data_IF_536221581322
#
_entry.id   IF_536221581322
#
_cell.length_a   1.000
_cell.length_b   1.000
_cell.length_c   1.000
_cell.angle_alpha   90.00
_cell.angle_beta   90.00
_cell.angle_gamma   90.00
#
_symmetry.space_group_name_H-M   'P 1'
#
loop_
_entity.id
_entity.type
_entity.pdbx_description
1 polymer ?
#
# COMPACT_ATOMS: atom_id res chain seq x y z
N UNK A 1 73.43 52.76 0.66
CA UNK A 1 73.17 51.92 -0.04
C UNK A 1 73.55 50.39 0.60
N UNK A 2 72.56 49.72 1.50
CA UNK A 2 71.09 49.41 0.94
C UNK A 2 71.28 48.04 0.54
N UNK A 3 70.83 47.27 1.18
CA UNK A 3 69.95 45.89 1.24
C UNK A 3 68.98 45.49 2.33
N UNK A 4 67.93 45.11 1.45
CA UNK A 4 66.38 45.01 2.52
C UNK A 4 66.49 43.99 2.71
N UNK A 5 66.25 43.63 4.06
CA UNK A 5 65.32 42.20 4.69
C UNK A 5 64.41 42.41 3.98
N UNK A 6 64.01 40.67 3.63
CA UNK A 6 62.56 40.46 3.06
C UNK A 6 62.50 38.97 3.79
N UNK A 7 61.55 38.51 4.35
CA UNK A 7 61.16 37.66 5.28
C UNK A 7 60.42 36.64 4.42
N UNK A 8 60.67 35.24 4.39
CA UNK A 8 60.03 33.99 4.36
C UNK A 8 58.31 33.88 4.61
N UNK A 9 57.39 34.50 3.75
CA UNK A 9 55.58 34.00 4.17
C UNK A 9 55.99 32.42 4.08
N UNK A 10 55.43 32.04 5.28
CA UNK A 10 55.02 30.23 5.51
C UNK A 10 53.84 30.64 4.58
N UNK A 11 53.53 30.04 3.21
CA UNK A 11 51.72 29.44 3.00
C UNK A 11 51.37 28.43 3.83
N UNK A 12 50.53 28.33 4.58
CA UNK A 12 49.82 27.38 5.09
C UNK A 12 48.98 27.09 4.14
N UNK A 13 49.17 26.03 3.36
CA UNK A 13 48.02 25.29 2.46
C UNK A 13 47.20 24.86 3.70
N UNK A 14 45.88 25.32 3.93
CA UNK A 14 44.61 24.89 4.73
C UNK A 14 44.27 23.98 3.41
N UNK A 15 44.18 23.04 3.40
CA UNK A 15 43.10 21.83 2.73
C UNK A 15 41.73 22.32 3.13
N UNK A 16 40.69 22.73 2.60
CA UNK A 16 39.64 22.69 2.81
C UNK A 16 38.96 21.42 1.72
N UNK A 17 38.80 20.42 2.60
CA UNK A 17 37.92 19.42 2.57
C UNK A 17 36.49 19.89 1.97
N UNK A 18 36.41 20.06 0.95
CA UNK A 18 35.15 20.16 0.58
C UNK A 18 34.35 18.80 0.63
N UNK A 19 33.65 18.43 1.59
CA UNK A 19 32.75 17.86 1.89
C UNK A 19 31.30 17.98 0.78
N UNK A 20 31.48 16.99 0.13
CA UNK A 20 30.23 17.48 -0.93
C UNK A 20 28.91 16.41 -0.07
N UNK A 21 28.47 17.36 0.52
CA UNK A 21 27.28 16.29 0.84
C UNK A 21 26.26 16.32 -0.60
N UNK A 22 26.27 14.60 -0.42
CA UNK A 22 25.12 14.18 -1.30
C UNK A 22 23.89 14.63 -1.16
N UNK A 23 22.95 14.95 -2.02
CA UNK A 23 21.71 15.39 -1.48
C UNK A 23 21.02 14.05 -1.46
N UNK A 24 20.69 14.01 0.21
CA UNK A 24 19.45 13.01 0.50
C UNK A 24 18.48 13.33 -0.35
N UNK A 25 18.57 12.45 -1.44
CA UNK A 25 17.06 12.79 -2.00
C UNK A 25 16.25 11.99 -1.39
N UNK A 26 15.49 12.71 -0.39
CA UNK A 26 14.00 12.05 0.58
C UNK A 26 13.74 11.47 -0.61
N UNK A 27 12.34 10.51 0.23
CA UNK A 27 12.38 9.38 -1.16
C UNK A 27 10.95 10.18 -1.02
N UNK A 28 10.19 10.21 -2.46
CA UNK A 28 8.94 10.13 -2.83
C UNK A 28 7.99 9.66 -2.19
N UNK A 29 6.57 9.82 -1.88
CA UNK A 29 5.63 9.36 -1.26
C UNK A 29 5.77 7.68 -1.54
N UNK A 30 5.54 6.99 -0.36
CA UNK A 30 5.75 5.38 -0.95
C UNK A 30 5.04 4.81 -2.29
N UNK A 31 5.96 4.75 -3.32
CA UNK A 31 5.75 4.38 -4.43
C UNK A 31 4.90 3.11 -4.77
N UNK A 32 4.22 2.71 -3.57
CA UNK A 32 3.41 1.52 -3.68
C UNK A 32 1.62 2.14 -4.08
N UNK A 33 1.75 2.90 -3.49
CA UNK A 33 0.06 3.92 -4.26
C UNK A 33 0.01 5.16 -4.78
N UNK A 34 -0.99 4.79 -6.03
CA UNK A 34 -0.77 5.85 -6.73
C UNK A 34 -2.55 6.28 -6.53
N UNK A 35 -2.89 7.65 -6.30
CA UNK A 35 -3.94 8.48 -6.00
C UNK A 35 -4.63 9.53 -6.87
N UNK A 36 -6.10 9.41 -6.73
CA UNK A 36 -6.80 9.73 -8.18
C UNK A 36 -8.03 10.02 -7.29
N UNK A 37 -8.68 11.18 -8.13
CA UNK A 37 -9.81 11.97 -7.55
C UNK A 37 -11.32 11.67 -7.75
N UNK A 38 -12.15 12.12 -7.62
CA UNK A 38 -13.50 11.35 -7.71
C UNK A 38 -13.62 10.95 -9.28
N UNK A 39 -13.29 12.02 -10.13
CA UNK A 39 -12.81 11.87 -11.74
C UNK A 39 -11.57 11.29 -11.75
N UNK A 40 -11.30 10.30 -11.37
CA UNK A 40 -10.16 9.63 -12.02
C UNK A 40 -8.71 10.65 -12.63
N UNK A 41 -8.64 11.60 -12.02
CA UNK A 41 -7.48 12.74 -12.33
C UNK A 41 -6.43 11.80 -11.48
N UNK A 42 -5.08 12.28 -11.68
CA UNK A 42 -4.32 11.94 -10.63
C UNK A 42 -4.14 12.72 -9.91
N UNK A 43 -4.20 12.53 -8.39
CA UNK A 43 -3.69 13.52 -7.46
C UNK A 43 -2.02 13.86 -7.18
N UNK A 44 -1.73 14.94 -7.28
CA UNK A 44 -0.31 14.95 -7.14
C UNK A 44 0.44 15.24 -5.05
N UNK A 45 1.32 14.24 -4.81
CA UNK A 45 1.74 14.33 -3.61
C UNK A 45 2.77 15.10 -3.53
N UNK A 46 2.74 16.02 -2.94
CA UNK A 46 3.48 17.09 -2.18
C UNK A 46 4.68 17.30 -0.88
N UNK A 47 5.82 17.26 -1.34
CA UNK A 47 6.39 17.32 0.01
C UNK A 47 6.51 18.41 0.66
N UNK A 48 5.93 18.87 1.84
CA UNK A 48 6.11 20.02 2.87
C UNK A 48 6.73 20.33 4.02
N UNK A 49 7.20 21.00 4.99
CA UNK A 49 7.23 20.65 6.20
C UNK A 49 6.68 21.41 7.09
N UNK A 50 5.16 21.03 7.10
CA UNK A 50 3.89 20.96 8.52
C UNK A 50 3.61 20.72 9.22
N UNK A 51 4.95 19.40 9.44
CA UNK A 51 4.68 18.77 10.75
C UNK A 51 3.37 17.89 10.70
N UNK A 52 2.83 17.64 9.88
CA UNK A 52 1.28 16.66 9.93
C UNK A 52 2.29 15.76 8.45
N UNK A 53 1.53 14.42 8.85
CA UNK A 53 2.16 12.95 8.59
C UNK A 53 1.73 13.28 7.22
N UNK A 54 0.41 13.82 6.85
CA UNK A 54 -0.37 13.67 5.37
C UNK A 54 -1.66 14.48 5.74
N UNK A 55 -1.63 15.68 4.23
CA UNK A 55 -2.75 16.14 4.64
C UNK A 55 -3.39 16.03 2.76
N UNK A 56 -4.74 15.76 2.51
CA UNK A 56 -6.01 16.13 1.65
C UNK A 56 -6.28 17.77 1.53
N UNK A 57 -5.37 18.40 0.52
CA UNK A 57 -6.08 19.84 0.07
C UNK A 57 -6.23 19.98 -1.47
N UNK A 58 -6.19 21.42 -1.62
CA UNK A 58 -5.86 22.00 -2.81
C UNK A 58 -4.95 22.37 -3.24
N UNK A 59 -3.80 23.03 -3.99
CA UNK A 59 -2.82 23.77 -4.41
C UNK A 59 -3.46 25.36 -4.77
N UNK A 60 -2.36 25.64 -5.20
CA UNK A 60 -2.88 27.88 -5.06
C UNK A 60 -3.86 27.56 -6.78
N UNK A 61 -3.94 26.82 -7.32
CA UNK A 61 -4.36 26.77 -8.28
C UNK A 61 -6.09 25.65 -8.69
N UNK A 62 -6.62 25.45 -7.14
CA UNK A 62 -7.97 24.60 -6.86
C UNK A 62 -7.73 23.22 -7.09
N UNK A 63 -6.21 22.90 -7.62
CA UNK A 63 -5.89 21.33 -8.09
C UNK A 63 -5.80 20.77 -6.66
N UNK A 64 -6.23 19.25 -6.75
CA UNK A 64 -6.35 18.26 -5.41
C UNK A 64 -5.01 17.72 -5.48
N UNK A 65 -4.51 17.95 -4.10
CA UNK A 65 -3.08 17.49 -3.64
C UNK A 65 -3.03 17.16 -2.54
N UNK A 66 -2.28 15.93 -1.98
CA UNK A 66 -1.48 15.15 -0.90
C UNK A 66 -0.32 16.12 -0.16
N UNK A 67 -0.59 16.78 0.79
CA UNK A 67 1.04 17.27 1.11
C UNK A 67 1.43 16.45 1.83
N UNK A 68 2.59 16.14 2.59
CA UNK A 68 3.26 15.18 3.13
C UNK A 68 4.82 15.48 3.28
N UNK A 69 4.86 15.50 5.01
CA UNK A 69 5.76 15.42 5.71
C UNK A 69 6.81 14.28 5.31
N UNK A 70 8.21 14.74 4.61
CA UNK A 70 9.08 13.35 4.33
C UNK A 70 9.60 13.17 5.17
N UNK A 71 9.83 13.96 6.63
CA UNK A 71 10.49 13.62 8.18
C UNK A 71 10.19 12.56 8.41
N UNK A 72 11.03 11.49 9.30
CA UNK A 72 10.10 10.83 10.28
C UNK A 72 9.69 11.39 11.42
N UNK A 73 8.85 10.30 12.23
CA UNK A 73 7.91 11.15 13.56
C UNK A 73 8.54 10.27 14.54
N UNK A 74 9.08 10.18 15.45
CA UNK A 74 9.02 9.52 16.00
C UNK A 74 7.81 8.79 16.94
N UNK A 75 8.21 7.74 16.74
CA UNK A 75 6.91 6.93 17.45
C UNK A 75 5.70 6.48 16.21
N UNK A 76 6.04 6.77 15.14
CA UNK A 76 4.92 6.37 13.76
C UNK A 76 5.78 5.85 12.59
N UNK A 77 5.12 4.43 12.80
CA UNK A 77 6.07 3.32 11.60
C UNK A 77 5.23 3.54 10.69
N UNK A 78 6.39 2.96 9.40
CA UNK A 78 5.90 3.15 7.98
C UNK A 78 4.52 2.48 7.32
N UNK A 79 4.00 1.66 8.01
CA UNK A 79 2.76 1.59 7.85
C UNK A 79 1.45 2.44 8.41
N UNK A 80 1.57 3.17 9.43
CA UNK A 80 0.86 4.52 9.54
C UNK A 80 1.03 5.14 8.70
N UNK A 81 2.13 5.65 8.76
CA UNK A 81 2.67 6.89 7.34
C UNK A 81 2.02 6.21 6.37
N UNK A 82 1.90 5.39 5.80
CA UNK A 82 1.36 4.60 4.66
C UNK A 82 -0.38 4.70 4.74
N UNK A 83 -0.84 4.30 5.78
CA UNK A 83 -2.12 4.70 6.08
C UNK A 83 -2.55 5.61 5.91
N UNK A 84 -1.69 6.92 6.85
CA UNK A 84 -2.93 8.01 6.63
C UNK A 84 -2.26 8.83 5.24
N UNK A 85 -1.43 8.24 4.56
CA UNK A 85 -1.36 8.54 3.27
C UNK A 85 -2.52 8.60 2.41
N UNK A 86 -3.11 7.26 2.58
CA UNK A 86 -3.95 6.12 1.98
C UNK A 86 -5.54 6.56 2.20
N UNK A 87 -5.82 7.09 3.49
CA UNK A 87 -6.88 8.20 4.36
C UNK A 87 -7.26 9.32 3.50
N UNK A 88 -6.17 10.24 3.08
CA UNK A 88 -5.74 11.24 2.65
C UNK A 88 -6.27 11.56 1.28
N UNK A 89 -5.62 10.11 0.73
CA UNK A 89 -6.09 9.48 -0.94
C UNK A 89 -7.71 9.48 -1.00
N UNK A 90 -8.42 9.09 0.09
CA UNK A 90 -9.60 8.89 0.01
C UNK A 90 -10.64 9.66 0.06
N UNK A 91 -10.10 11.21 0.88
CA UNK A 91 -11.23 12.15 0.55
C UNK A 91 -11.13 12.47 -0.66
N UNK A 92 -9.79 13.01 -2.00
CA UNK A 92 -9.68 13.18 -2.95
C UNK A 92 -10.72 11.71 -3.73
N UNK A 93 -10.90 10.86 -4.20
CA UNK A 93 -11.32 9.56 -4.50
C UNK A 93 -12.60 9.39 -4.39
N UNK A 94 -12.99 9.83 -3.29
CA UNK A 94 -14.63 10.20 -2.73
C UNK A 94 -15.27 11.11 -3.00
N UNK A 95 -14.69 12.21 -3.45
CA UNK A 95 -15.11 13.61 -3.24
C UNK A 95 -15.75 14.17 -2.03
N UNK A 96 -15.12 14.34 -1.15
CA UNK A 96 -15.22 14.82 0.22
C UNK A 96 -15.02 16.21 0.02
N UNK A 97 -15.35 16.69 0.32
CA UNK A 97 -15.74 18.34 0.13
C UNK A 97 -14.28 18.77 1.17
N UNK A 98 -13.73 19.61 1.27
CA UNK A 98 -12.36 20.07 2.17
C UNK A 98 -13.12 21.68 2.55
N UNK A 99 -14.09 20.86 3.45
CA UNK A 99 -14.57 21.86 4.37
C UNK A 99 -13.55 22.21 5.74
N UNK A 100 -13.50 22.45 6.51
CA UNK A 100 -12.56 22.94 7.39
C UNK A 100 -12.63 21.85 7.94
N UNK A 101 -13.64 20.69 8.20
CA UNK A 101 -13.45 18.95 9.52
C UNK A 101 -14.42 18.09 8.53
N UNK A 102 -13.98 16.89 8.25
CA UNK A 102 -14.76 16.11 7.91
C UNK A 102 -15.52 15.18 9.08
N UNK A 103 -17.01 15.21 8.19
CA UNK A 103 -17.59 14.37 9.10
C UNK A 103 -17.28 12.80 9.76
N UNK A 104 -17.21 12.16 10.85
CA UNK A 104 -17.50 10.83 11.61
C UNK A 104 -17.54 9.85 10.55
N UNK A 105 -18.76 9.99 9.70
CA UNK A 105 -18.92 8.92 8.44
C UNK A 105 -18.07 9.18 7.51
N UNK A 106 -17.77 10.33 6.57
CA UNK A 106 -16.86 10.41 5.78
C UNK A 106 -15.58 10.38 6.46
N UNK A 107 -15.04 10.58 7.38
CA UNK A 107 -13.36 10.01 8.11
C UNK A 107 -13.80 8.38 8.37
N UNK A 108 -15.08 8.31 8.29
CA UNK A 108 -14.98 6.26 8.65
C UNK A 108 -14.80 5.90 6.75
N UNK A 109 -15.60 6.28 6.08
CA UNK A 109 -15.36 5.93 4.20
C UNK A 109 -14.01 6.13 4.14
N UNK A 110 -13.10 7.33 4.37
CA UNK A 110 -11.71 6.99 4.28
C UNK A 110 -11.31 5.83 4.76
N UNK A 111 -10.97 5.64 6.09
CA UNK A 111 -10.47 4.80 6.36
C UNK A 111 -11.03 3.33 5.25
N UNK A 112 -12.06 2.93 5.27
CA UNK A 112 -12.17 1.77 4.66
C UNK A 112 -11.73 1.53 2.84
N UNK A 113 -11.84 2.71 2.41
CA UNK A 113 -11.09 2.69 0.77
C UNK A 113 -9.62 2.65 1.21
N UNK A 114 -9.18 3.65 2.78
CA UNK A 114 -7.63 3.37 2.99
C UNK A 114 -6.79 2.09 2.84
N UNK A 115 -8.10 1.79 3.61
CA UNK A 115 -7.74 0.05 4.17
C UNK A 115 -7.59 -0.90 3.02
N UNK A 116 -8.63 -0.65 2.25
CA UNK A 116 -9.37 -1.67 1.02
C UNK A 116 -7.64 -1.42 -0.18
N UNK A 117 -7.24 0.23 -0.13
CA UNK A 117 -6.55 0.41 -1.26
C UNK A 117 -4.86 -0.35 -0.56
N UNK A 118 -4.83 -0.52 0.47
CA UNK A 118 -3.53 -0.94 1.15
C UNK A 118 -3.39 -2.43 0.83
N UNK A 119 -4.71 -3.06 1.06
CA UNK A 119 -4.82 -4.70 0.73
C UNK A 119 -4.15 -5.28 -0.65
N UNK A 120 -4.95 -4.12 -1.54
CA UNK A 120 -5.31 -4.30 -2.68
C UNK A 120 -4.01 -3.68 -3.81
N UNK A 121 -3.16 -2.79 -3.18
CA UNK A 121 -1.92 -2.22 -3.57
C UNK A 121 -0.60 -2.31 -3.51
N UNK A 122 -0.98 -2.46 -1.71
CA UNK A 122 0.31 -2.40 -1.08
C UNK A 122 0.72 -3.33 -0.37
N UNK A 123 -0.27 -4.58 -0.60
CA UNK A 123 -0.06 -6.24 -0.18
C UNK A 123 -0.34 -6.30 1.42
N UNK A 124 -1.04 -5.47 2.07
CA UNK A 124 -1.71 -5.35 3.63
C UNK A 124 -2.52 -6.76 3.50
N UNK A 125 -2.33 -7.73 4.99
CA UNK A 125 -3.13 -8.95 5.35
C UNK A 125 -3.98 -8.50 6.34
N UNK A 126 -5.24 -8.72 6.49
CA UNK A 126 -5.68 -8.74 7.83
C UNK A 126 -4.96 -8.39 8.74
N UNK A 127 -4.05 -9.14 9.08
CA UNK A 127 -3.09 -8.94 10.44
C UNK A 127 -2.24 -7.78 10.80
N UNK A 128 -2.31 -7.07 9.71
CA UNK A 128 -1.71 -5.66 9.51
C UNK A 128 -2.36 -5.15 9.95
N UNK A 129 -4.06 -4.81 9.40
CA UNK A 129 -5.12 -4.05 9.72
C UNK A 129 -5.16 -4.36 11.12
N UNK A 130 -5.27 -5.39 12.01
CA UNK A 130 -5.46 -5.40 13.15
C UNK A 130 -3.92 -4.81 14.30
N UNK A 131 -2.96 -5.42 13.65
CA UNK A 131 -1.25 -4.34 14.45
C UNK A 131 -1.91 -2.76 13.96
N UNK A 132 -2.09 -2.09 12.58
CA UNK A 132 -2.31 -1.00 12.63
C UNK A 132 -3.52 -0.31 13.06
N UNK A 133 -4.53 -1.08 13.25
CA UNK A 133 -5.60 -0.55 14.54
C UNK A 133 -5.13 -0.36 15.63
N UNK A 134 -4.19 -1.05 16.46
CA UNK A 134 -3.93 -0.88 17.52
C UNK A 134 -2.65 0.25 17.71
N UNK A 135 -1.92 -0.06 16.72
CA UNK A 135 -0.90 1.23 16.35
C UNK A 135 -1.38 2.64 16.95
N UNK A 136 -2.52 2.44 15.40
CA UNK A 136 -3.24 3.98 15.39
C UNK A 136 -3.78 4.09 16.92
N UNK A 137 -4.57 3.48 17.62
CA UNK A 137 -5.43 3.63 19.19
C UNK A 137 -4.36 4.25 19.95
N UNK A 138 -3.20 3.72 19.92
CA UNK A 138 -2.06 3.79 21.02
C UNK A 138 -0.86 4.77 20.86
N UNK A 139 -1.52 5.91 19.59
CA UNK A 139 -0.31 6.95 19.04
C UNK A 139 -0.35 7.80 20.67
N UNK A 140 0.90 8.17 21.15
CA UNK A 140 0.63 9.52 21.80
C UNK A 140 -0.21 10.56 21.35
N UNK A 141 -0.50 11.20 22.13
CA UNK A 141 -1.08 12.55 22.12
C UNK A 141 -0.34 13.36 21.80
N UNK A 142 0.56 13.66 21.83
CA UNK A 142 1.70 14.82 21.02
C UNK A 142 1.50 14.18 19.63
N UNK A 143 1.84 12.85 19.37
CA UNK A 143 1.67 12.27 17.83
C UNK A 143 0.51 12.34 16.76
N UNK A 144 -0.86 12.35 17.65
CA UNK A 144 -2.04 12.16 17.37
C UNK A 144 -2.39 13.56 16.82
N UNK A 145 -1.49 14.66 17.28
CA UNK A 145 -1.49 16.18 16.82
C UNK A 145 -1.00 16.30 15.55
N UNK A 146 -0.23 15.20 15.05
CA UNK A 146 0.06 15.30 13.81
C UNK A 146 -0.47 14.60 12.77
N UNK A 147 -2.21 13.87 12.93
CA UNK A 147 -2.96 13.23 12.19
C UNK A 147 -3.82 14.88 11.44
N UNK A 148 -4.16 14.98 10.17
CA UNK A 148 -4.83 15.94 9.72
C UNK A 148 -6.61 15.63 10.16
N UNK A 149 -7.14 14.77 10.73
CA UNK A 149 -8.12 14.21 11.15
C UNK A 149 -8.13 14.31 13.02
N UNK A 150 -9.22 14.94 13.79
CA UNK A 150 -8.99 14.60 15.57
C UNK A 150 -8.99 13.31 15.61
N UNK A 151 -8.19 13.07 16.66
CA UNK A 151 -8.43 11.57 17.30
C UNK A 151 -9.55 11.13 17.86
N UNK A 152 -10.09 9.73 17.30
CA UNK A 152 -10.98 9.65 17.32
C UNK A 152 -11.26 7.55 17.11
N UNK A 153 -11.99 7.05 17.59
CA UNK A 153 -12.22 5.40 17.80
C UNK A 153 -11.56 5.37 15.57
N UNK A 154 -10.75 4.20 16.01
CA UNK A 154 -10.49 3.64 14.42
C UNK A 154 -11.47 2.90 14.52
N UNK A 155 -12.02 2.50 13.03
CA UNK A 155 -12.63 0.96 13.11
C UNK A 155 -12.08 0.33 11.56
N UNK A 156 -10.69 0.00 11.67
CA UNK A 156 -10.23 -0.35 10.72
C UNK A 156 -10.68 -1.97 10.38
N UNK A 157 -10.48 -2.72 11.47
CA UNK A 157 -11.15 -3.75 11.44
C UNK A 157 -12.74 -4.23 10.80
N UNK A 158 -13.41 -3.25 11.06
CA UNK A 158 -14.88 -2.85 10.46
C UNK A 158 -14.43 -2.30 9.25
N UNK A 159 -13.49 -2.48 8.62
CA UNK A 159 -13.23 -2.50 6.98
C UNK A 159 -12.34 -3.11 5.95
N UNK A 160 -12.56 -4.35 6.82
CA UNK A 160 -11.81 -5.69 6.14
C UNK A 160 -12.67 -5.75 5.33
N UNK A 161 -12.77 -7.48 3.87
CA UNK A 161 -13.50 -7.12 2.95
C UNK A 161 -14.56 -8.38 3.54
N UNK A 162 -14.10 -9.02 5.13
CA UNK A 162 -14.89 -9.93 5.84
C UNK A 162 -15.74 -9.33 6.93
N UNK A 163 -15.27 -7.71 7.29
CA UNK A 163 -15.80 -7.23 8.23
C UNK A 163 -17.30 -5.99 7.59
N UNK A 164 -17.07 -5.80 6.46
CA UNK A 164 -17.86 -4.97 5.69
C UNK A 164 -18.91 -5.31 5.32
N UNK A 165 -18.85 -6.56 4.75
CA UNK A 165 -20.09 -7.18 4.34
C UNK A 165 -21.35 -7.36 4.58
N UNK A 166 -21.07 -7.47 6.54
CA UNK A 166 -22.57 -7.61 7.59
C UNK A 166 -22.95 -5.95 7.61
N UNK A 167 -22.22 -4.89 7.72
CA UNK A 167 -22.59 -3.60 7.73
C UNK A 167 -23.35 -3.26 6.73
N UNK A 168 -22.89 -3.32 5.41
CA UNK A 168 -23.33 -2.60 3.89
C UNK A 168 -24.69 -3.45 3.86
N UNK A 169 -24.66 -4.74 4.38
CA UNK A 169 -26.13 -5.87 4.43
C UNK A 169 -27.33 -5.06 4.79
N UNK A 170 -27.01 -3.88 6.40
CA UNK A 170 -28.03 -3.16 6.75
C UNK A 170 -27.90 -1.98 5.78
N UNK A 171 -27.38 -1.36 4.74
CA UNK A 171 -27.10 -0.26 4.67
C UNK A 171 -27.88 0.16 3.66
N UNK A 172 -27.82 -0.63 2.27
CA UNK A 172 -28.48 -0.26 0.84
C UNK A 172 -28.36 -1.50 0.25
N UNK A 173 -30.17 -1.36 0.00
CA UNK A 173 -30.31 -2.29 -1.75
C UNK A 173 -29.49 -1.97 -2.77
N UNK A 174 -28.15 -1.92 -2.97
CA UNK A 174 -27.85 -1.71 -3.79
C UNK A 174 -27.51 -2.82 -4.67
N UNK A 175 -27.58 -3.03 -5.66
CA UNK A 175 -26.99 -4.34 -6.57
C UNK A 175 -25.53 -4.43 -6.28
N UNK A 176 -25.03 -5.51 -5.36
CA UNK A 176 -23.84 -5.98 -5.05
C UNK A 176 -23.21 -6.40 -6.30
N UNK A 177 -21.74 -5.96 -6.77
CA UNK A 177 -20.92 -6.35 -7.80
C UNK A 177 -20.49 -7.55 -8.02
N UNK A 178 -20.05 -7.60 -8.55
CA UNK A 178 -18.83 -9.46 -8.41
C UNK A 178 -17.61 -9.41 -7.90
N UNK A 179 -17.51 -7.98 -8.03
CA UNK A 179 -15.93 -8.07 -7.27
C UNK A 179 -16.20 -7.55 -5.51
N UNK A 180 -17.33 -6.91 -5.35
CA UNK A 180 -17.59 -6.94 -3.96
C UNK A 180 -17.57 -8.31 -3.06
N UNK A 181 -18.46 -9.81 -3.91
CA UNK A 181 -18.28 -10.62 -3.27
C UNK A 181 -17.53 -11.84 -3.40
N UNK A 182 -16.61 -11.56 -4.06
CA UNK A 182 -15.52 -12.73 -4.12
C UNK A 182 -14.38 -12.39 -3.38
N UNK A 183 -14.34 -13.37 -2.46
CA UNK A 183 -13.26 -13.37 -1.59
C UNK A 183 -11.60 -14.28 -1.57
N UNK A 184 -10.74 -13.36 -1.92
CA UNK A 184 -9.52 -14.25 -2.14
C UNK A 184 -8.46 -13.38 -1.63
N UNK A 185 -7.38 -14.60 -0.71
CA UNK A 185 -6.72 -14.26 -0.08
C UNK A 185 -5.11 -15.02 -0.83
N UNK A 186 -3.87 -13.87 -0.82
CA UNK A 186 -3.07 -14.27 -1.58
C UNK A 186 -2.13 -15.18 -0.39
N UNK A 187 -2.41 -14.89 1.09
CA UNK A 187 -1.68 -15.56 2.56
C UNK A 187 -1.97 -16.81 2.52
N UNK A 188 -3.50 -17.24 1.48
CA UNK A 188 -3.51 -18.26 1.98
C UNK A 188 -3.14 -19.61 0.19
N UNK A 189 -2.58 -18.74 -0.71
CA UNK A 189 -1.37 -19.26 -1.52
C UNK A 189 -0.55 -20.29 -1.53
N UNK A 190 -0.34 -21.03 -1.59
CA UNK A 190 0.38 -22.37 -1.43
C UNK A 190 1.48 -22.56 -2.41
N UNK A 191 2.33 -23.05 -2.46
CA UNK A 191 3.49 -23.86 -3.39
C UNK A 191 3.25 -25.13 -2.91
N UNK A 192 2.44 -25.95 -3.10
CA UNK A 192 2.84 -27.36 -2.50
C UNK A 192 3.62 -28.70 -3.37
N UNK A 193 4.30 -28.34 -4.31
CA UNK A 193 5.50 -28.35 -4.52
C UNK A 193 6.06 -27.81 -5.69
N UNK A 194 7.72 -27.84 -5.81
CA UNK A 194 8.48 -27.14 -6.81
C UNK A 194 9.90 -28.23 -7.37
N UNK A 195 10.21 -28.10 -8.78
CA UNK A 195 10.76 -28.81 -9.23
C UNK A 195 12.10 -28.09 -8.60
N UNK A 196 13.36 -29.62 -9.12
CA UNK A 196 14.85 -29.66 -8.24
C UNK A 196 15.60 -28.01 -8.75
N UNK A 197 15.48 -27.75 -9.80
CA UNK A 197 15.93 -26.38 -10.56
C UNK A 197 14.84 -25.28 -9.55
N UNK A 198 14.04 -25.65 -8.91
CA UNK A 198 13.50 -24.35 -8.75
C UNK A 198 12.69 -23.52 -9.71
N UNK A 199 12.61 -23.91 -10.82
CA UNK A 199 12.02 -23.36 -12.19
C UNK A 199 10.61 -23.47 -12.40
N UNK A 200 10.17 -24.61 -11.84
CA UNK A 200 8.23 -24.89 -11.57
C UNK A 200 7.93 -25.63 -10.43
N UNK A 201 6.80 -24.79 -10.26
CA UNK A 201 5.76 -24.99 -9.25
C UNK A 201 4.35 -25.24 -9.28
N UNK A 202 3.91 -26.59 -8.47
CA UNK A 202 2.76 -26.16 -8.33
C UNK A 202 1.90 -25.52 -7.80
N UNK A 203 1.01 -24.81 -7.60
CA UNK A 203 0.84 -23.79 -6.40
C UNK A 203 -1.32 -24.41 -6.49
N UNK A 204 -1.48 -24.13 -5.64
CA UNK A 204 -2.97 -23.41 -4.96
C UNK A 204 -3.44 -22.69 -4.24
N UNK A 205 -4.47 -22.28 -4.84
CA UNK A 205 -5.13 -20.82 -4.32
C UNK A 205 -6.38 -21.11 -4.22
N UNK A 206 -7.42 -20.34 -3.42
CA UNK A 206 -8.34 -20.31 -2.84
C UNK A 206 -9.40 -19.41 -3.29
N UNK A 207 -10.75 -19.38 -3.42
CA UNK A 207 -11.74 -18.07 -3.46
C UNK A 207 -13.30 -18.72 -3.28
N UNK A 208 -13.80 -17.56 -2.46
CA UNK A 208 -14.86 -17.58 -2.65
C UNK A 208 -16.13 -16.82 -2.99
N UNK A 209 -17.02 -17.12 -2.71
CA UNK A 209 -18.18 -16.51 -3.26
C UNK A 209 -19.17 -15.86 -2.30
N UNK A 210 -19.52 -14.36 -1.96
CA UNK A 210 -20.58 -14.61 -1.20
C UNK A 210 -21.73 -13.54 -1.61
N UNK A 211 -22.28 -13.85 -2.74
CA UNK A 211 -23.28 -13.22 -3.89
C UNK A 211 -24.42 -14.16 -3.47
N UNK A 212 -25.62 -13.98 -3.97
CA UNK A 212 -26.48 -14.82 -3.41
C UNK A 212 -26.52 -15.67 -4.96
N UNK A 213 -26.04 -15.20 -5.87
CA UNK A 213 -25.74 -15.86 -7.47
C UNK A 213 -24.80 -16.29 -7.86
N UNK A 214 -24.57 -17.37 -8.46
CA UNK A 214 -23.34 -17.82 -8.94
C UNK A 214 -22.24 -16.64 -10.00
N UNK A 215 -21.04 -16.84 -9.55
CA UNK A 215 -19.84 -15.45 -10.36
C UNK A 215 -19.44 -16.34 -11.55
N UNK A 216 -18.54 -15.79 -12.63
CA UNK A 216 -17.79 -16.87 -13.90
C UNK A 216 -16.69 -15.57 -13.36
N UNK A 217 -15.58 -16.10 -12.92
CA UNK A 217 -14.48 -15.65 -12.09
C UNK A 217 -13.59 -15.71 -13.04
N UNK A 218 -12.79 -15.07 -13.76
CA UNK A 218 -11.19 -14.86 -14.19
C UNK A 218 -9.95 -15.13 -13.23
N UNK A 219 -9.36 -16.00 -13.19
CA UNK A 219 -8.30 -16.20 -12.17
C UNK A 219 -6.66 -15.57 -13.02
N UNK A 220 -6.19 -14.82 -12.95
CA UNK A 220 -4.98 -13.79 -13.61
C UNK A 220 -3.83 -14.66 -12.40
N UNK A 221 -3.26 -15.81 -12.37
CA UNK A 221 -1.83 -15.99 -11.68
C UNK A 221 -0.92 -15.61 -12.33
N UNK A 222 0.34 -14.55 -11.65
CA UNK A 222 1.22 -14.35 -11.66
C UNK A 222 1.85 -14.61 -11.05
N UNK A 223 3.17 -15.58 -11.86
CA UNK A 223 3.78 -16.41 -11.64
C UNK A 223 5.24 -15.41 -11.84
N UNK A 224 6.34 -15.31 -10.86
CA UNK A 224 7.48 -14.57 -10.93
C UNK A 224 8.45 -15.02 -9.55
N UNK A 225 9.65 -13.94 -9.57
CA UNK A 225 10.18 -14.04 -8.25
C UNK A 225 10.35 -12.68 -7.20
N UNK A 226 10.63 -12.99 -6.21
CA UNK A 226 10.66 -12.47 -5.34
C UNK A 226 12.27 -12.54 -4.59
N UNK A 227 12.65 -11.40 -4.00
CA UNK A 227 13.63 -11.51 -2.65
C UNK A 227 12.97 -12.36 -1.51
N UNK A 228 14.05 -13.38 -0.97
CA UNK A 228 14.00 -14.12 0.07
C UNK A 228 13.41 -13.32 1.35
N UNK A 229 14.02 -11.86 1.27
CA UNK A 229 13.28 -11.08 2.57
C UNK A 229 12.26 -10.33 2.56
N UNK A 230 11.77 -10.14 1.37
CA UNK A 230 10.00 -10.12 0.72
C UNK A 230 9.16 -11.32 1.19
N UNK A 231 9.79 -12.75 0.46
CA UNK A 231 9.09 -13.55 0.17
C UNK A 231 8.08 -14.02 1.86
N UNK A 232 9.42 -14.03 2.83
CA UNK A 232 8.58 -13.97 4.38
C UNK A 232 7.77 -12.99 5.24
N UNK A 233 7.94 -11.64 4.91
CA UNK A 233 6.89 -10.52 5.13
C UNK A 233 6.01 -10.41 3.93
N UNK A 234 5.53 -11.43 2.84
CA UNK A 234 4.13 -11.03 2.08
C UNK A 234 3.97 -9.54 1.40
N UNK A 235 4.99 -9.23 1.19
CA UNK A 235 5.29 -8.30 0.72
C UNK A 235 6.05 -8.08 -1.19
N UNK A 236 4.83 -7.56 -1.95
CA UNK A 236 4.87 -7.64 -3.17
C UNK A 236 5.73 -6.33 -4.14
N UNK A 237 6.38 -5.95 -3.13
CA UNK A 237 7.06 -4.45 -3.93
C UNK A 237 8.04 -4.55 -4.95
N UNK A 238 9.11 -5.94 -4.95
CA UNK A 238 10.32 -6.31 -5.51
C UNK A 238 9.70 -7.53 -6.46
N UNK A 239 8.16 -7.90 -6.46
CA UNK A 239 7.89 -9.07 -7.45
C UNK A 239 7.91 -8.80 -8.92
N UNK A 240 8.48 -9.83 -9.62
CA UNK A 240 8.51 -9.87 -10.82
C UNK A 240 8.07 -10.74 -11.68
N UNK A 241 7.04 -10.80 -12.13
CA UNK A 241 5.84 -11.36 -13.15
C UNK A 241 7.16 -11.55 -14.17
N UNK A 242 6.88 -13.21 -14.30
CA UNK A 242 7.43 -13.97 -15.05
C UNK A 242 7.02 -14.72 -16.47
N UNK A 243 5.10 -15.14 -15.47
CA UNK A 243 4.82 -16.20 -16.52
C UNK A 243 3.39 -15.36 -15.92
N UNK A 244 2.15 -14.95 -16.57
CA UNK A 244 0.82 -14.94 -16.32
C UNK A 244 0.20 -16.20 -16.84
N UNK A 245 -0.75 -16.73 -15.90
CA UNK A 245 -1.99 -18.08 -16.25
C UNK A 245 -2.84 -17.26 -15.98
N UNK A 246 -3.78 -17.68 -16.93
CA UNK A 246 -5.51 -17.22 -16.54
C UNK A 246 -6.65 -18.35 -16.75
N UNK A 247 -7.26 -18.29 -15.55
CA UNK A 247 -8.39 -19.38 -15.89
C UNK A 247 -9.60 -18.99 -15.97
N UNK A 248 -10.39 -19.86 -16.24
CA UNK A 248 -11.78 -19.58 -15.49
C UNK A 248 -12.67 -20.21 -15.07
N UNK A 249 -13.12 -20.10 -14.00
CA UNK A 249 -13.82 -20.87 -12.94
C UNK A 249 -15.27 -20.18 -12.54
N UNK A 250 -16.11 -21.32 -12.68
CA UNK A 250 -17.43 -20.42 -11.95
C UNK A 250 -17.60 -21.07 -10.52
N UNK A 251 -17.77 -19.69 -9.26
CA UNK A 251 -18.12 -19.41 -8.25
C UNK A 251 -19.48 -19.87 -7.68
N UNK A 252 -19.58 -21.01 -7.01
CA UNK A 252 -20.82 -21.26 -6.70
C UNK A 252 -21.12 -20.26 -5.56
N UNK A 253 -22.37 -19.83 -5.86
CA UNK A 253 -23.12 -19.02 -4.67
C UNK A 253 -22.97 -19.37 -3.19
N UNK A 254 -22.74 -18.42 -2.16
CA UNK A 254 -22.81 -18.52 -0.78
C UNK A 254 -21.55 -19.31 -0.52
N UNK A 255 -20.18 -19.46 -1.12
CA UNK A 255 -19.04 -20.65 -0.69
C UNK A 255 -18.57 -19.83 0.04
N UNK A 256 -17.85 -20.27 0.65
CA UNK A 256 -16.75 -19.84 1.93
C UNK A 256 -15.25 -19.68 1.21
N UNK A 257 -15.30 -20.99 0.94
CA UNK A 257 -13.45 -21.18 0.01
C UNK A 257 -13.53 -22.38 -0.76
N UNK A 258 -12.98 -22.17 -2.35
CA UNK A 258 -13.17 -23.26 -3.39
C UNK A 258 -11.23 -23.39 -3.71
N UNK A 259 -10.92 -24.07 -3.80
CA UNK A 259 -9.56 -24.55 -4.04
C UNK A 259 -9.37 -24.63 -5.14
N UNK A 260 -8.18 -24.27 -6.21
CA UNK A 260 -7.73 -24.29 -7.13
C UNK A 260 -6.25 -24.65 -7.15
N UNK A 261 -6.20 -25.56 -8.18
CA UNK A 261 -4.49 -25.89 -8.51
C UNK A 261 -4.00 -25.40 -9.90
N UNK A 262 -3.17 -24.94 -9.91
CA UNK A 262 -2.33 -24.45 -11.10
C UNK A 262 -0.94 -25.06 -11.41
N UNK A 263 -0.16 -25.43 -12.33
CA UNK A 263 1.07 -25.88 -12.76
C UNK A 263 1.93 -24.08 -13.54
N UNK A 264 3.17 -23.99 -13.15
CA UNK A 264 3.39 -22.85 -14.06
C UNK A 264 5.23 -23.04 -13.97
N UNK A 265 6.02 -22.14 -14.69
CA UNK A 265 7.28 -22.06 -14.81
C UNK A 265 7.79 -20.65 -14.82
N UNK A 266 8.85 -20.60 -14.18
CA UNK A 266 9.72 -19.24 -14.42
C UNK A 266 10.67 -19.34 -15.27
N UNK A 267 11.33 -17.98 -15.97
CA UNK A 267 12.31 -18.61 -17.14
C UNK A 267 13.81 -18.73 -16.04
N UNK A 268 14.08 -17.63 -14.92
CA UNK A 268 15.33 -17.48 -14.23
C UNK A 268 14.78 -17.28 -13.17
N UNK A 269 15.73 -17.53 -11.66
CA UNK A 269 15.53 -17.06 -10.56
C UNK A 269 17.28 -16.98 -10.41
N UNK A 270 17.31 -15.63 -9.57
CA UNK A 270 18.25 -14.65 -9.09
C UNK A 270 18.33 -15.31 -7.98
N UNK A 271 20.00 -14.87 -7.57
CA UNK A 271 20.85 -15.35 -5.78
C UNK A 271 19.73 -14.73 -4.79
N UNK A 272 19.10 -15.04 -3.95
CA UNK A 272 18.59 -14.24 -2.69
C UNK A 272 17.05 -14.05 -3.19
N UNK A 273 16.63 -14.63 -4.17
CA UNK A 273 15.27 -14.50 -4.65
C UNK A 273 14.72 -16.04 -4.81
N UNK A 274 13.10 -16.23 -4.32
CA UNK A 274 12.67 -16.87 -4.54
C UNK A 274 11.24 -16.75 -5.54
N UNK A 275 10.87 -18.33 -6.45
CA UNK A 275 9.73 -18.31 -6.77
C UNK A 275 8.52 -18.20 -5.98
N UNK A 276 7.20 -17.35 -6.41
CA UNK A 276 6.16 -16.93 -5.48
C UNK A 276 5.23 -16.68 -6.82
N UNK A 277 3.89 -16.81 -6.53
CA UNK A 277 2.71 -16.29 -7.15
C UNK A 277 1.39 -15.57 -6.21
N UNK A 278 1.10 -14.43 -6.67
CA UNK A 278 -0.28 -13.47 -6.57
C UNK A 278 -1.24 -14.09 -7.44
N UNK A 279 -2.57 -14.04 -6.97
CA UNK A 279 -3.70 -14.39 -8.33
C UNK A 279 -5.10 -13.19 -7.62
N UNK A 280 -4.79 -12.52 -8.85
CA UNK A 280 -6.27 -11.52 -9.60
C UNK A 280 -7.13 -12.01 -9.96
N UNK A 281 -8.17 -11.95 -9.01
CA UNK A 281 -9.79 -12.43 -9.62
C UNK A 281 -10.45 -11.25 -10.49
N UNK A 282 -10.67 -11.78 -11.06
CA UNK A 282 -11.84 -10.64 -12.24
C UNK A 282 -13.21 -11.52 -12.39
N UNK A 283 -14.62 -10.82 -11.47
CA UNK A 283 -15.59 -11.84 -11.81
C UNK A 283 -16.96 -10.96 -12.19
N UNK A 284 -18.17 -12.02 -12.94
CA UNK A 284 -18.97 -10.95 -13.67
C UNK A 284 -20.38 -12.06 -12.68
#
# INVERSE_FOLDING_TARGET
MGFVRRGRAFALAGGFLLVVAAPSHAQPPPATITCTDAGAHPVRAVQVTSGMIAKATTDSDGRPVIEYDPRPIDGVSSQQRLFVYAHECAHHALGHDAGPTYTPAQEQQADCYGIQTLIRRAGFTSHDVVILQTAMHDLPASTARRLPWRTRAYDLEGCLPDAVSPRQAAGRAGEQTAGDCVVHNDATNAIVSASRDHLTIDGVYAAGNRCQRELTCTFTIELGTLPDSDADAGTWRNFRVQQTITEQHALSRQVANTEFRFHGSVQTVRDGESVDFRVVPACR
#
